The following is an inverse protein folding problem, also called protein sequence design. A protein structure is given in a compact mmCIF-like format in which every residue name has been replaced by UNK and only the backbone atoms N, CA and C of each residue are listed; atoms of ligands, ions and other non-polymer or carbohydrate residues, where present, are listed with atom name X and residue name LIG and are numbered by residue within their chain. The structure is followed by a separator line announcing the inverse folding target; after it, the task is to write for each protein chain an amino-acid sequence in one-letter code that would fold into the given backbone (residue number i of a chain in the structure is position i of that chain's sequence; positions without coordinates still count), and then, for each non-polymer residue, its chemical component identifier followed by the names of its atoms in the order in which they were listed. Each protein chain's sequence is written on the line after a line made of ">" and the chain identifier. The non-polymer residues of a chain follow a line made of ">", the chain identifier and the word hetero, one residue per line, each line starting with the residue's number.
data_IF_560353423877
#
_entry.id   IF_560353423877
#
_cell.length_a   1.000
_cell.length_b   1.000
_cell.length_c   1.000
_cell.angle_alpha   90.00
_cell.angle_beta   90.00
_cell.angle_gamma   90.00
#
_symmetry.space_group_name_H-M   'P 1'
#
loop_
_entity.id
_entity.type
_entity.pdbx_description
1 polymer ?
#
# COMPACT_ATOMS: atom_id res chain seq x y z
N UNK A 1 29.48 -9.80 -13.58
CA UNK A 1 27.94 -10.32 -13.03
C UNK A 1 27.88 -9.05 -11.61
N UNK A 2 27.09 -8.25 -11.99
CA UNK A 2 26.89 -7.63 -10.21
C UNK A 2 26.39 -8.40 -9.22
N UNK A 3 26.82 -8.45 -8.46
CA UNK A 3 25.62 -9.57 -7.09
C UNK A 3 24.89 -8.81 -6.90
N UNK A 4 23.26 -8.61 -7.10
CA UNK A 4 22.51 -8.14 -6.19
C UNK A 4 22.63 -8.39 -4.48
N UNK A 5 22.54 -7.78 -3.59
CA UNK A 5 22.20 -7.60 -2.09
C UNK A 5 21.28 -7.74 -2.21
N UNK A 6 20.35 -8.68 -1.57
CA UNK A 6 18.71 -7.96 -1.34
C UNK A 6 18.62 -8.29 0.14
N UNK A 7 18.20 -7.43 0.80
CA UNK A 7 17.84 -7.22 2.05
C UNK A 7 15.98 -7.32 2.08
N UNK A 8 15.90 -7.75 3.17
CA UNK A 8 14.03 -7.73 3.63
C UNK A 8 13.94 -6.42 3.24
N UNK A 9 12.50 -6.69 3.09
CA UNK A 9 11.61 -5.11 2.62
C UNK A 9 11.30 -4.73 4.77
N UNK A 10 11.68 -3.71 5.39
CA UNK A 10 11.16 -3.16 6.54
C UNK A 10 11.03 -2.00 6.71
N UNK A 11 9.59 -1.83 6.80
CA UNK A 11 8.91 -0.62 6.50
C UNK A 11 8.41 -0.22 8.17
N UNK A 12 8.55 1.13 8.73
CA UNK A 12 8.33 1.94 9.59
C UNK A 12 6.77 1.27 10.45
N UNK A 13 6.67 1.45 11.11
CA UNK A 13 4.92 1.05 11.29
C UNK A 13 4.46 -0.07 11.19
N UNK A 14 4.99 -0.99 10.48
CA UNK A 14 4.20 -2.24 9.94
C UNK A 14 4.64 -3.17 10.73
N UNK A 15 4.31 -3.98 11.82
CA UNK A 15 4.62 -5.33 12.52
C UNK A 15 4.87 -6.38 11.34
N UNK A 16 5.79 -7.63 11.40
CA UNK A 16 6.25 -8.84 10.95
C UNK A 16 5.60 -9.74 11.21
N UNK A 17 5.12 -9.87 12.53
CA UNK A 17 4.27 -10.85 13.04
C UNK A 17 3.26 -11.13 12.24
N UNK A 18 2.90 -10.64 10.91
CA UNK A 18 1.76 -10.78 10.18
C UNK A 18 1.96 -10.88 8.39
N UNK A 19 1.05 -11.41 8.09
CA UNK A 19 1.80 -11.12 6.49
C UNK A 19 1.52 -9.29 6.12
N UNK A 20 2.17 -8.72 5.22
CA UNK A 20 2.35 -7.68 4.94
C UNK A 20 0.84 -7.24 3.85
N UNK A 21 0.14 -6.51 4.48
CA UNK A 21 -1.69 -5.98 3.43
C UNK A 21 -1.09 -4.68 2.93
N UNK A 22 -0.92 -4.63 1.56
CA UNK A 22 -0.77 -3.55 0.59
C UNK A 22 -2.45 -3.33 -0.05
N UNK A 23 -3.57 -2.45 0.50
CA UNK A 23 -4.67 -2.71 -0.36
C UNK A 23 -5.25 -0.98 -0.19
N UNK A 24 -6.14 -1.57 -1.32
CA UNK A 24 -6.82 0.52 -1.96
C UNK A 24 -7.83 0.48 -3.06
N UNK A 25 -7.89 1.50 -4.03
CA UNK A 25 -8.62 1.41 -4.90
C UNK A 25 -7.73 0.75 -5.79
N UNK A 26 -8.46 0.74 -7.01
CA UNK A 26 -7.75 0.52 -8.36
C UNK A 26 -7.13 1.78 -8.95
N UNK A 27 -8.29 2.71 -9.11
CA UNK A 27 -7.48 4.12 -9.44
C UNK A 27 -7.72 5.15 -8.37
N UNK A 28 -6.73 6.04 -8.39
CA UNK A 28 -7.08 7.19 -7.26
C UNK A 28 -8.34 8.08 -8.95
N UNK A 29 -9.72 8.33 -8.30
CA UNK A 29 -10.32 8.50 -9.31
C UNK A 29 -10.95 9.85 -8.61
N UNK A 30 -11.13 10.01 -7.15
CA UNK A 30 -11.15 11.63 -6.34
C UNK A 30 -10.67 11.27 -5.14
N UNK A 31 -10.75 12.94 -4.56
CA UNK A 31 -10.28 13.02 -3.34
C UNK A 31 -10.98 12.20 -2.19
N UNK A 32 -12.67 12.48 -2.45
CA UNK A 32 -13.59 11.62 -1.41
C UNK A 32 -13.03 10.20 -1.65
N UNK A 33 -13.10 9.42 -2.92
CA UNK A 33 -13.05 8.15 -3.24
C UNK A 33 -11.57 7.88 -2.40
N UNK A 34 -10.45 8.20 -2.73
CA UNK A 34 -9.30 7.74 -2.38
C UNK A 34 -9.30 7.90 -0.40
N UNK A 35 -10.03 9.44 0.10
CA UNK A 35 -9.50 9.53 1.35
C UNK A 35 -10.98 8.69 2.24
N UNK A 36 -11.77 8.31 1.89
CA UNK A 36 -13.11 7.66 2.10
C UNK A 36 -12.36 6.41 2.74
N UNK A 37 -11.71 5.68 1.46
CA UNK A 37 -10.78 4.18 1.19
C UNK A 37 -9.78 4.07 2.39
N UNK A 38 -8.81 5.25 2.35
CA UNK A 38 -7.79 5.25 2.81
C UNK A 38 -8.21 5.56 4.52
N UNK A 39 -9.33 5.89 5.42
CA UNK A 39 -9.47 5.97 6.10
C UNK A 39 -10.34 4.70 6.94
N UNK A 40 -10.85 3.65 6.16
CA UNK A 40 -11.54 2.72 6.23
C UNK A 40 -10.72 1.45 6.24
N UNK A 41 -9.61 1.55 5.42
CA UNK A 41 -8.36 0.49 5.26
C UNK A 41 -7.52 1.33 6.85
N UNK A 42 -7.09 2.12 7.33
CA UNK A 42 -6.66 2.57 8.11
C UNK A 42 -7.55 2.01 9.61
N UNK A 43 -9.01 2.15 9.66
CA UNK A 43 -9.51 1.68 10.58
C UNK A 43 -9.19 0.16 10.99
N UNK A 44 -8.96 -0.85 10.09
CA UNK A 44 -8.85 -2.05 10.16
C UNK A 44 -7.65 -2.29 10.28
N UNK A 45 -6.47 -1.65 10.33
CA UNK A 45 -5.21 -1.43 10.90
C UNK A 45 -4.16 -2.02 9.72
N UNK A 46 -4.78 -1.62 8.69
CA UNK A 46 -3.96 -1.49 7.39
C UNK A 46 -3.11 -0.15 7.35
N UNK A 47 -1.93 -0.53 6.76
CA UNK A 47 -0.64 0.35 6.95
C UNK A 47 -0.11 0.92 5.45
N UNK A 48 -0.45 0.19 4.92
CA UNK A 48 0.49 0.89 3.28
C UNK A 48 -0.97 0.75 2.74
N UNK A 49 -1.31 2.20 1.81
CA UNK A 49 -2.35 2.46 0.81
C UNK A 49 -1.74 2.17 -0.57
N UNK A 50 -2.28 1.66 -1.54
CA UNK A 50 -2.61 2.12 -3.05
C UNK A 50 -3.30 2.21 -3.91
N UNK A 51 -2.77 3.22 -4.58
CA UNK A 51 -4.20 3.67 -5.79
C UNK A 51 -3.29 3.68 -7.23
N UNK A 52 -3.95 2.88 -8.16
CA UNK A 52 -3.25 3.17 -9.55
C UNK A 52 -3.51 5.13 -10.16
N UNK A 53 -2.35 5.65 -10.31
CA UNK A 53 -2.88 7.40 -11.31
C UNK A 53 -2.59 6.88 -12.71
N UNK A 54 -1.66 6.53 -12.99
CA UNK A 54 -1.78 5.83 -14.34
C UNK A 54 -2.22 4.52 -14.60
N UNK A 55 -3.10 4.26 -16.00
CA UNK A 55 -3.29 3.03 -15.97
C UNK A 55 -3.54 3.00 -17.18
N UNK A 56 -2.42 1.75 -17.92
CA UNK A 56 -2.50 1.55 -18.83
C UNK A 56 -3.50 0.81 -20.32
N UNK A 57 -3.90 1.37 -21.22
CA UNK A 57 -4.81 1.36 -22.19
C UNK A 57 -4.61 0.58 -22.92
#
# INVERSE_FOLDING_TARGET
>A
MEQLDLLPIELEGVSQERPLIIAGPCSAETEEQVMTTAKSLSDKGIKIFRAGIWKPR
#
